data_IF_778958832634
#
_entry.id   IF_778958832634
#
_cell.length_a   1.000
_cell.length_b   1.000
_cell.length_c   1.000
_cell.angle_alpha   90.00
_cell.angle_beta   90.00
_cell.angle_gamma   90.00
#
_symmetry.space_group_name_H-M   'P 1'
#
loop_
_entity.id
_entity.type
_entity.pdbx_description
1 polymer ?
#
# COMPACT_ATOMS: atom_id res chain seq x y z
N UNK A 1 -10.64 14.04 -14.40
CA UNK A 1 -10.44 15.27 -13.64
C UNK A 1 -8.68 15.68 -13.14
N UNK A 2 -8.91 17.12 -13.18
CA UNK A 2 -8.12 18.07 -13.13
C UNK A 2 -7.59 18.92 -11.57
N UNK A 3 -7.09 18.86 -10.92
CA UNK A 3 -5.85 17.99 -10.65
C UNK A 3 -5.57 16.37 -10.84
N UNK A 4 -4.99 15.93 -10.56
CA UNK A 4 -5.02 14.61 -10.52
C UNK A 4 -4.57 14.27 -8.86
N UNK A 5 -5.47 13.09 -8.29
CA UNK A 5 -5.24 13.23 -6.71
C UNK A 5 -3.67 12.64 -6.83
N UNK A 6 -3.13 13.03 -5.46
CA UNK A 6 -2.15 12.51 -4.78
C UNK A 6 -2.86 11.40 -3.83
N UNK A 7 -2.18 10.19 -3.77
CA UNK A 7 -2.98 9.30 -3.08
C UNK A 7 -1.88 8.23 -2.46
N UNK A 8 -2.29 7.21 -1.40
CA UNK A 8 -1.76 6.43 -1.16
C UNK A 8 -2.28 4.94 -1.39
N UNK A 9 -1.38 4.69 -2.48
CA UNK A 9 -1.42 3.36 -3.06
C UNK A 9 -1.13 1.80 -2.45
N UNK A 10 -1.56 0.66 -2.76
CA UNK A 10 -0.92 -0.20 -2.31
C UNK A 10 -1.15 -1.28 -3.76
N UNK A 11 0.08 -1.83 -4.15
CA UNK A 11 0.02 -2.70 -5.41
C UNK A 11 -1.42 -3.87 -5.11
N UNK A 12 -2.65 -3.68 -5.63
CA UNK A 12 -3.78 -4.95 -6.03
C UNK A 12 -2.96 -6.30 -6.13
N UNK A 13 -1.81 -5.96 -7.38
CA UNK A 13 -1.62 -7.14 -8.45
C UNK A 13 -0.71 -7.97 -7.20
N UNK A 14 0.36 -7.05 -6.33
CA UNK A 14 1.20 -8.02 -5.81
C UNK A 14 0.26 -8.25 -4.29
N UNK A 15 -0.52 -7.73 -3.78
CA UNK A 15 -1.87 -8.59 -2.71
C UNK A 15 -2.30 -8.99 -3.38
N UNK A 16 -2.85 -9.34 -4.58
CA UNK A 16 -3.85 -10.96 -5.24
C UNK A 16 -2.26 -12.33 -5.63
N UNK A 17 -1.42 -11.76 -6.28
CA UNK A 17 -0.30 -12.73 -6.52
C UNK A 17 0.31 -13.46 -4.99
N UNK A 18 0.30 -12.65 -4.05
CA UNK A 18 0.57 -13.07 -2.94
C UNK A 18 -0.44 -13.96 -1.38
N UNK A 19 -1.25 -13.31 -1.90
CA UNK A 19 -2.98 -14.07 -1.16
C UNK A 19 -2.84 -15.30 -2.05
N UNK A 20 -2.71 -15.70 -3.15
CA UNK A 20 -3.12 -16.33 -4.20
C UNK A 20 -1.72 -17.57 -3.65
N UNK A 21 -0.23 -17.21 -3.56
CA UNK A 21 0.37 -17.96 -3.58
C UNK A 21 0.14 -18.89 -1.93
N UNK A 22 -0.17 -18.02 -0.68
CA UNK A 22 -0.17 -18.12 0.59
C UNK A 22 -1.65 -19.17 0.67
N UNK A 23 -2.38 -19.11 0.15
CA UNK A 23 -3.45 -19.95 -0.45
C UNK A 23 -3.22 -21.20 -0.69
N UNK A 24 -2.67 -21.62 -2.30
CA UNK A 24 -1.67 -22.65 -2.91
C UNK A 24 -0.81 -23.53 -1.94
N UNK A 25 -0.14 -23.14 -1.00
CA UNK A 25 0.68 -23.25 -0.39
C UNK A 25 0.10 -24.24 0.60
N UNK A 26 -0.53 -23.67 1.22
CA UNK A 26 -1.67 -24.21 2.74
C UNK A 26 -2.45 -25.51 1.79
N UNK A 27 -3.00 -25.49 0.74
CA UNK A 27 -3.79 -26.15 -0.14
C UNK A 27 -2.75 -27.58 -0.34
N UNK A 28 -1.90 -27.20 -0.96
CA UNK A 28 -0.47 -28.11 -0.95
C UNK A 28 -0.09 -29.18 0.22
N UNK A 29 0.14 -27.92 1.30
CA UNK A 29 0.18 -28.85 2.27
C UNK A 29 0.03 -28.00 3.74
N UNK A 30 -1.51 -28.93 4.13
CA UNK A 30 -2.02 -28.41 5.34
C UNK A 30 -1.35 -28.45 6.75
N UNK A 31 -1.11 -27.21 7.19
CA UNK A 31 -0.50 -27.21 8.78
C UNK A 31 -1.72 -26.60 9.30
N UNK A 32 -1.89 -27.54 10.53
CA UNK A 32 -2.53 -26.99 11.43
C UNK A 32 -2.23 -25.89 12.78
N UNK A 33 -0.66 -24.95 11.97
CA UNK A 33 0.00 -23.94 12.26
C UNK A 33 -1.10 -22.69 12.71
N UNK A 34 -0.24 -21.14 13.32
CA UNK A 34 -0.88 -20.17 12.93
C UNK A 34 -1.08 -19.83 11.31
N UNK A 35 -2.15 -18.93 11.45
CA UNK A 35 -1.90 -18.36 9.29
C UNK A 35 -0.62 -17.30 9.82
N UNK A 36 -0.10 -17.70 8.26
CA UNK A 36 1.25 -16.46 7.81
C UNK A 36 0.44 -15.37 7.86
N UNK A 37 0.90 -14.28 8.11
CA UNK A 37 0.52 -12.85 7.70
C UNK A 37 1.60 -12.21 7.24
N UNK A 38 1.31 -11.75 5.85
CA UNK A 38 2.20 -10.93 4.97
C UNK A 38 1.79 -9.49 4.25
N UNK A 39 2.50 -8.52 5.17
CA UNK A 39 1.98 -6.71 5.16
C UNK A 39 2.67 -6.28 3.68
N UNK A 40 1.99 -5.85 2.59
CA UNK A 40 2.40 -5.43 1.38
C UNK A 40 2.53 -3.59 2.08
N UNK A 41 3.57 -3.39 1.88
CA UNK A 41 3.83 -1.96 2.24
C UNK A 41 3.27 -0.97 1.29
N UNK A 42 2.82 -0.01 1.98
CA UNK A 42 1.76 1.12 0.94
C UNK A 42 2.70 2.23 0.63
N UNK A 43 2.61 2.82 -0.60
CA UNK A 43 3.57 3.86 -0.99
C UNK A 43 2.84 5.09 -1.36
N UNK A 44 3.29 6.31 -1.31
CA UNK A 44 2.70 7.66 -1.62
C UNK A 44 3.10 7.79 -3.16
N UNK A 45 1.57 8.19 -3.66
CA UNK A 45 1.66 8.68 -5.22
C UNK A 45 1.55 9.66 -5.23
N UNK A 46 3.08 10.62 -5.39
CA UNK A 46 2.50 11.72 -5.42
C UNK A 46 2.05 12.78 -6.75
N UNK A 47 0.80 13.62 -6.61
CA UNK A 47 0.78 14.16 -8.11
C UNK A 47 0.26 15.62 -7.86
N UNK A 48 -0.06 16.66 -8.54
CA UNK A 48 -0.12 17.66 -8.39
C UNK A 48 -1.50 18.31 -7.05
N UNK A 49 -2.40 17.57 -6.76
CA UNK A 49 -3.32 17.68 -5.84
C UNK A 49 -2.88 17.66 -4.18
N UNK A 50 -1.29 17.95 -4.47
CA UNK A 50 -0.78 18.23 -2.82
C UNK A 50 0.78 18.68 -3.36
N UNK A 51 0.45 20.06 -2.61
CA UNK A 51 1.62 21.10 -2.55
C UNK A 51 2.51 21.91 -1.26
N UNK A 52 3.36 22.50 -1.24
CA UNK A 52 3.67 23.15 -0.17
C UNK A 52 2.93 24.23 0.68
N UNK A 53 2.45 24.11 1.81
CA UNK A 53 1.76 25.05 2.39
C UNK A 53 2.40 26.52 1.86
N UNK A 54 0.95 27.78 2.12
CA UNK A 54 2.11 29.02 2.12
C UNK A 54 2.95 29.23 3.03
N UNK A 55 4.18 30.45 2.88
CA UNK A 55 4.88 30.55 3.75
C UNK A 55 4.79 31.14 5.17
N UNK A 56 3.05 31.16 5.87
CA UNK A 56 2.71 32.02 6.39
C UNK A 56 3.07 30.93 7.98
N UNK A 57 3.49 29.46 7.38
CA UNK A 57 3.44 28.87 9.07
C UNK A 57 5.02 28.18 8.28
N UNK A 58 5.89 28.35 7.74
CA UNK A 58 7.66 28.00 7.70
C UNK A 58 8.78 28.64 9.03
N UNK A 59 8.29 29.03 9.69
CA UNK A 59 9.16 28.88 11.10
C UNK A 59 9.40 28.46 12.04
N UNK A 60 8.65 27.16 11.94
CA UNK A 60 8.56 26.42 12.70
C UNK A 60 9.01 24.79 12.29
N UNK A 61 9.88 24.53 11.02
CA UNK A 61 10.56 23.73 10.29
C UNK A 61 11.83 23.81 10.99
#
# INVERSE_FOLDING_TARGET
VYPPLTTVGQSIRELGENAAALLLSRIATPRREAAEQRIVAPRIVLRESTGPRPDLFNDYR
#
